data_IF_631488171615
#
_entry.id   IF_631488171615
#
_cell.length_a   1.000
_cell.length_b   1.000
_cell.length_c   1.000
_cell.angle_alpha   90.00
_cell.angle_beta   90.00
_cell.angle_gamma   90.00
#
_symmetry.space_group_name_H-M   'P 1'
#
loop_
_entity.id
_entity.type
_entity.pdbx_description
1 polymer ?
#
# COMPACT_ATOMS: atom_id res chain seq x y z
N UNK A 1 -47.98 46.73 20.04
CA UNK A 1 -47.42 47.68 20.14
C UNK A 1 -46.13 47.75 20.69
N UNK A 2 -45.09 47.54 20.01
CA UNK A 2 -43.67 47.32 20.53
C UNK A 2 -42.89 48.47 20.62
N UNK A 3 -42.42 49.25 21.63
CA UNK A 3 -41.61 49.69 22.16
C UNK A 3 -39.66 49.55 22.13
N UNK A 4 -39.29 50.56 21.64
CA UNK A 4 -37.60 50.27 21.58
C UNK A 4 -36.71 51.31 22.68
N UNK A 5 -36.24 51.09 23.37
CA UNK A 5 -35.58 52.28 23.77
C UNK A 5 -33.91 51.58 23.64
N UNK A 6 -33.02 51.77 23.03
CA UNK A 6 -31.45 52.20 22.88
C UNK A 6 -31.22 52.91 24.23
N UNK A 7 -29.42 52.70 24.57
CA UNK A 7 -28.15 53.06 24.03
C UNK A 7 -27.22 52.96 25.39
N UNK A 8 -26.49 52.38 25.83
CA UNK A 8 -25.06 52.63 25.35
C UNK A 8 -24.18 52.26 25.94
N UNK A 9 -23.04 51.06 25.36
CA UNK A 9 -21.67 51.36 25.00
C UNK A 9 -20.71 51.84 26.31
N UNK A 10 -19.72 51.48 26.47
CA UNK A 10 -18.30 51.59 26.95
C UNK A 10 -17.72 50.11 27.29
N UNK A 11 -16.78 49.25 26.73
CA UNK A 11 -15.44 49.89 26.04
C UNK A 11 -13.77 49.55 26.51
N UNK A 12 -13.17 48.55 26.33
CA UNK A 12 -12.15 48.50 26.48
C UNK A 12 -11.12 47.41 25.75
N UNK A 13 -10.44 47.51 24.79
CA UNK A 13 -9.70 46.91 23.91
C UNK A 13 -8.48 46.88 24.71
N UNK A 14 -7.79 45.35 24.68
CA UNK A 14 -6.06 45.30 24.40
C UNK A 14 -6.06 44.17 23.80
N UNK A 15 -5.32 44.79 22.58
CA UNK A 15 -4.46 44.06 21.69
C UNK A 15 -3.52 42.94 22.13
N UNK A 16 -3.52 41.92 21.62
CA UNK A 16 -1.82 41.23 21.37
C UNK A 16 -2.37 39.39 20.44
N UNK A 17 -0.91 40.01 19.86
CA UNK A 17 -0.80 38.91 18.38
C UNK A 17 -0.38 37.78 18.56
N UNK A 18 -1.10 37.08 17.76
CA UNK A 18 -0.86 35.63 17.24
C UNK A 18 0.70 34.66 18.04
N UNK A 19 0.03 33.44 18.47
CA UNK A 19 1.52 32.37 17.76
C UNK A 19 0.01 30.86 17.54
N UNK A 20 0.47 30.63 16.67
CA UNK A 20 -0.04 29.20 15.88
C UNK A 20 0.14 27.82 16.81
N UNK A 21 -0.39 26.95 17.17
CA UNK A 21 0.51 25.48 17.33
C UNK A 21 -0.39 25.16 17.18
N UNK A 22 0.08 23.81 16.11
CA UNK A 22 -0.89 22.89 16.26
C UNK A 22 -0.84 21.75 17.40
N UNK A 23 -1.26 20.57 17.74
CA UNK A 23 -1.50 20.13 18.68
C UNK A 23 -2.34 18.66 18.67
N UNK A 24 -1.83 17.88 17.98
CA UNK A 24 -2.05 16.71 17.86
C UNK A 24 -2.68 15.67 18.64
N UNK A 25 -4.04 15.26 18.87
CA UNK A 25 -4.63 14.41 20.04
C UNK A 25 -6.17 14.25 19.58
N UNK A 26 -6.72 12.78 19.36
CA UNK A 26 -6.73 11.92 19.70
C UNK A 26 -7.23 10.27 18.86
N UNK A 27 -6.72 9.19 18.87
CA UNK A 27 -7.15 8.26 18.09
C UNK A 27 -8.02 7.28 18.57
N UNK A 28 -8.42 6.36 18.58
CA UNK A 28 -8.11 4.87 17.43
C UNK A 28 -9.14 4.68 16.93
N UNK A 29 -9.37 3.45 15.57
CA UNK A 29 -9.36 2.24 15.66
C UNK A 29 -8.28 1.61 15.04
N UNK A 30 -7.54 1.00 15.70
CA UNK A 30 -6.62 -0.31 15.32
C UNK A 30 -7.06 -1.59 15.43
N UNK A 31 -7.09 -1.88 13.83
CA UNK A 31 -7.05 -3.05 13.55
C UNK A 31 -5.37 -3.61 13.05
N UNK A 32 -4.68 -3.35 13.60
CA UNK A 32 -2.86 -3.39 13.02
C UNK A 32 -2.73 -5.00 13.66
N UNK A 33 -1.97 -5.51 12.21
CA UNK A 33 -1.19 -7.19 12.63
C UNK A 33 -1.16 -7.26 14.43
N UNK A 34 -1.70 -7.72 14.83
CA UNK A 34 -1.59 -8.24 16.26
C UNK A 34 0.10 -8.53 17.02
N UNK A 35 0.59 -7.65 17.46
CA UNK A 35 2.17 -7.79 18.46
C UNK A 35 3.29 -6.99 17.84
N UNK A 36 3.35 -6.29 16.83
CA UNK A 36 5.08 -5.55 16.48
C UNK A 36 4.43 -4.38 16.71
N UNK A 37 5.76 -3.41 17.55
CA UNK A 37 5.51 -2.07 17.83
C UNK A 37 5.64 -1.11 16.14
N UNK A 38 5.54 -0.08 16.23
CA UNK A 38 5.31 0.54 15.28
C UNK A 38 7.01 1.19 14.68
N UNK A 39 7.85 1.13 15.73
CA UNK A 39 9.08 0.84 15.38
C UNK A 39 9.91 -0.45 14.74
N UNK A 40 9.36 -1.37 15.22
CA UNK A 40 9.70 -2.81 14.06
C UNK A 40 9.06 -2.59 12.76
N UNK A 41 7.74 -2.08 12.51
CA UNK A 41 7.27 -1.78 10.87
C UNK A 41 8.08 -1.22 10.45
N UNK A 42 8.30 -0.15 10.41
CA UNK A 42 9.55 0.69 10.03
C UNK A 42 10.96 -0.13 9.98
N UNK A 43 11.44 -0.42 10.82
CA UNK A 43 13.09 -1.00 10.21
C UNK A 43 12.71 -2.42 9.85
N UNK A 44 11.60 -3.16 9.47
CA UNK A 44 11.75 -4.35 8.92
C UNK A 44 11.81 -3.70 6.82
N UNK A 45 11.06 -2.36 6.97
CA UNK A 45 11.21 -1.66 5.60
C UNK A 45 12.58 -0.92 5.09
N UNK A 46 13.27 -1.11 5.76
CA UNK A 46 14.90 -0.16 5.23
C UNK A 46 15.51 -1.49 4.97
N UNK A 47 15.34 -2.49 4.60
CA UNK A 47 16.43 -3.67 4.06
C UNK A 47 15.84 -4.55 2.82
N UNK A 48 14.01 -4.11 2.42
CA UNK A 48 13.11 -5.07 1.78
C UNK A 48 13.14 -4.48 0.52
N UNK A 49 12.92 -4.87 -0.39
CA UNK A 49 12.69 -4.14 -1.48
C UNK A 49 10.97 -3.45 -1.64
N UNK A 50 10.38 -2.66 -2.02
CA UNK A 50 9.72 -2.08 -1.89
C UNK A 50 8.64 -2.55 -3.06
N UNK A 51 7.24 -2.73 -3.21
CA UNK A 51 6.62 -3.09 -2.61
C UNK A 51 6.51 -4.07 -0.86
N UNK A 52 7.60 -5.27 -1.56
CA UNK A 52 7.97 -6.77 -0.97
C UNK A 52 8.40 -6.48 0.50
N UNK A 53 7.82 -7.06 1.36
CA UNK A 53 8.78 -7.33 2.99
C UNK A 53 9.13 -9.08 2.96
N UNK A 54 10.24 -9.25 2.96
CA UNK A 54 10.91 -10.56 3.44
C UNK A 54 9.62 -11.13 4.46
N UNK A 55 9.03 -12.62 4.45
CA UNK A 55 8.37 -13.34 5.41
C UNK A 55 9.41 -13.91 5.96
N UNK A 56 9.36 -14.19 7.29
CA UNK A 56 10.36 -14.53 8.42
C UNK A 56 9.42 -16.07 8.95
N UNK A 57 7.99 -16.00 8.75
CA UNK A 57 6.91 -16.32 9.53
C UNK A 57 7.01 -17.68 8.85
N UNK A 58 6.55 -17.87 7.31
CA UNK A 58 6.07 -19.17 6.78
C UNK A 58 7.36 -19.58 5.95
N UNK A 59 7.95 -20.37 6.35
CA UNK A 59 9.56 -21.15 5.65
C UNK A 59 9.17 -21.26 4.10
N UNK A 60 7.92 -21.88 3.73
CA UNK A 60 7.50 -21.75 1.97
C UNK A 60 7.12 -20.41 1.04
N UNK A 61 7.31 -19.28 1.78
CA UNK A 61 6.81 -18.25 1.57
C UNK A 61 8.13 -17.60 1.60
N UNK A 62 8.73 -16.31 0.95
CA UNK A 62 10.05 -15.75 1.08
C UNK A 62 9.57 -14.33 1.04
N UNK A 63 8.51 -13.64 0.34
CA UNK A 63 8.03 -12.45 0.26
C UNK A 63 6.43 -12.30 0.23
N UNK A 64 6.50 -10.94 1.08
CA UNK A 64 4.93 -10.82 0.96
C UNK A 64 4.31 -9.41 0.85
N UNK A 65 3.15 -9.23 0.17
CA UNK A 65 3.08 -7.80 -0.34
C UNK A 65 2.16 -7.47 0.60
N UNK A 66 2.11 -6.72 1.00
CA UNK A 66 0.83 -6.26 2.19
C UNK A 66 0.23 -5.22 1.94
N UNK A 67 -1.23 -5.67 1.40
CA UNK A 67 -2.42 -4.53 0.71
C UNK A 67 -2.80 -3.82 2.08
N UNK A 68 -2.72 -3.63 2.52
CA UNK A 68 -3.07 -2.64 3.82
C UNK A 68 -1.78 -1.64 4.30
N UNK A 69 -1.19 -1.86 3.72
CA UNK A 69 0.20 -0.69 4.00
C UNK A 69 -0.30 0.46 2.98
N UNK A 70 -0.45 2.01 3.55
CA UNK A 70 -0.66 2.64 3.65
C UNK A 70 0.18 3.26 2.40
N UNK A 71 0.89 2.48 2.02
CA UNK A 71 2.36 3.59 1.20
C UNK A 71 1.73 2.28 -0.29
N UNK A 72 1.96 1.63 0.14
CA UNK A 72 1.36 0.43 -1.21
C UNK A 72 -0.21 0.98 -1.71
N UNK A 73 -1.33 1.08 -0.81
CA UNK A 73 -2.62 1.53 -1.23
C UNK A 73 -2.05 3.12 -2.21
N UNK A 74 -1.11 3.70 -1.87
CA UNK A 74 -1.20 5.34 -2.13
C UNK A 74 -0.54 5.14 -3.24
N UNK A 75 0.39 4.57 -3.99
CA UNK A 75 1.21 4.24 -4.52
C UNK A 75 0.57 3.86 -5.66
N UNK A 76 -0.34 2.34 -5.70
CA UNK A 76 -0.50 1.58 -6.35
C UNK A 76 -2.48 1.28 -6.67
N UNK A 77 -3.05 2.25 -5.44
CA UNK A 77 -4.40 2.09 -5.25
C UNK A 77 -5.09 2.89 -6.91
N UNK A 78 -4.69 4.31 -6.99
CA UNK A 78 -4.81 4.91 -8.36
C UNK A 78 -4.38 4.43 -9.71
N UNK A 79 -3.41 3.79 -9.58
CA UNK A 79 -3.00 3.06 -11.02
C UNK A 79 -4.42 1.78 -11.08
N UNK A 80 -4.66 1.01 -10.37
CA UNK A 80 -5.54 0.38 -10.56
C UNK A 80 -6.78 0.89 -10.32
N UNK A 81 -7.45 1.60 -10.08
CA UNK A 81 -8.65 2.40 -9.89
C UNK A 81 -8.71 2.63 -11.84
N UNK A 82 -7.61 3.37 -12.19
CA UNK A 82 -7.85 3.79 -13.24
C UNK A 82 -7.47 3.00 -14.35
N UNK A 83 -7.20 1.72 -14.25
CA UNK A 83 -7.14 0.05 -14.85
C UNK A 83 -8.75 -0.19 -14.67
N UNK A 84 -9.41 0.02 -13.79
CA UNK A 84 -10.82 -0.95 -13.59
C UNK A 84 -10.21 -2.09 -12.97
N UNK A 85 -9.42 -1.88 -11.84
CA UNK A 85 -9.00 -3.51 -11.40
C UNK A 85 -9.30 -2.94 -9.81
N UNK A 86 -9.73 -4.87 -9.48
CA UNK A 86 -9.79 -4.41 -8.11
C UNK A 86 -8.73 -4.54 -7.29
N UNK A 87 -8.76 -3.79 -6.18
CA UNK A 87 -7.08 -4.07 -5.20
C UNK A 87 -7.24 -5.32 -4.49
N UNK A 88 -6.83 -6.27 -4.32
CA UNK A 88 -7.28 -7.58 -3.94
C UNK A 88 -5.95 -8.22 -3.89
N UNK A 89 -6.21 -9.17 -3.05
CA UNK A 89 -4.95 -10.51 -3.02
C UNK A 89 -4.74 -11.44 -4.41
N UNK A 90 -6.17 -11.74 -4.84
CA UNK A 90 -6.55 -12.40 -5.89
C UNK A 90 -5.97 -11.50 -7.46
N UNK A 91 -6.54 -10.12 -7.60
CA UNK A 91 -5.87 -9.36 -8.74
C UNK A 91 -4.12 -9.22 -8.27
N UNK A 92 -4.08 -8.58 -7.26
CA UNK A 92 -2.48 -9.24 -7.18
C UNK A 92 -1.99 -10.36 -7.69
N UNK A 93 -2.41 -11.30 -7.42
CA UNK A 93 -1.46 -12.99 -7.85
C UNK A 93 -1.61 -12.89 -9.38
N UNK A 94 -2.99 -12.68 -9.78
CA UNK A 94 -2.97 -13.37 -10.87
C UNK A 94 -1.83 -11.65 -11.72
N UNK A 95 -1.50 -10.68 -11.63
CA UNK A 95 -0.83 -9.63 -11.89
C UNK A 95 0.33 -10.30 -12.20
N UNK A 96 1.01 -10.59 -10.72
CA UNK A 96 2.46 -10.94 -10.80
C UNK A 96 2.47 -12.19 -11.41
N UNK A 97 1.36 -13.24 -11.55
CA UNK A 97 1.56 -14.30 -12.71
C UNK A 97 2.19 -13.77 -14.08
N UNK A 98 0.99 -13.13 -14.16
CA UNK A 98 1.28 -12.81 -15.71
C UNK A 98 2.45 -11.94 -16.42
N UNK A 99 3.32 -11.04 -15.56
CA UNK A 99 4.30 -10.38 -15.34
C UNK A 99 5.25 -11.38 -15.67
N UNK A 100 5.62 -12.17 -14.59
CA UNK A 100 6.67 -13.23 -14.34
C UNK A 100 7.09 -13.87 -15.55
N UNK A 101 5.33 -14.32 -16.16
CA UNK A 101 5.14 -15.26 -17.40
C UNK A 101 5.89 -14.43 -18.41
N UNK A 102 5.51 -12.82 -18.39
CA UNK A 102 6.28 -12.25 -19.39
C UNK A 102 7.60 -11.69 -18.89
N UNK A 103 8.44 -11.93 -18.36
CA UNK A 103 9.60 -11.61 -18.10
C UNK A 103 10.96 -12.65 -18.00
N UNK A 104 10.21 -13.58 -16.73
CA UNK A 104 10.98 -14.99 -17.10
C UNK A 104 10.67 -16.23 -17.24
N UNK A 105 9.93 -16.94 -17.79
CA UNK A 105 8.38 -18.28 -17.56
C UNK A 105 9.54 -19.41 -17.12
N UNK A 106 10.66 -19.50 -17.17
CA UNK A 106 11.03 -20.62 -16.16
C UNK A 106 11.34 -19.83 -14.85
N UNK A 107 11.29 -18.96 -14.73
CA UNK A 107 11.66 -18.66 -12.91
C UNK A 107 9.88 -18.75 -12.83
N UNK A 108 8.93 -18.34 -13.82
CA UNK A 108 7.96 -18.08 -13.10
C UNK A 108 6.86 -19.68 -12.73
N UNK A 109 7.42 -21.03 -13.36
CA UNK A 109 6.84 -22.14 -13.07
C UNK A 109 7.41 -22.33 -11.78
N UNK A 110 8.75 -22.16 -11.09
CA UNK A 110 9.37 -22.36 -9.61
C UNK A 110 8.71 -21.55 -8.78
N UNK A 111 7.73 -20.15 -9.55
CA UNK A 111 7.07 -19.07 -8.10
C UNK A 111 5.94 -20.10 -7.99
N UNK A 112 5.73 -19.73 -6.20
CA UNK A 112 4.41 -20.00 -5.86
C UNK A 112 3.78 -18.71 -5.20
N UNK A 113 2.38 -18.27 -5.57
CA UNK A 113 1.57 -17.63 -4.74
C UNK A 113 0.76 -18.03 -4.14
N UNK A 114 -0.06 -17.24 -3.35
CA UNK A 114 -0.84 -17.43 -2.24
C UNK A 114 -1.92 -16.21 -1.96
N UNK A 115 -3.01 -16.19 -2.69
CA UNK A 115 -3.60 -14.60 -2.34
C UNK A 115 -4.43 -14.61 -0.81
N UNK A 116 -4.33 -13.37 -0.20
CA UNK A 116 -4.90 -13.31 1.04
C UNK A 116 -5.90 -12.36 1.09
N UNK A 117 -6.69 -11.78 1.85
CA UNK A 117 -7.46 -10.60 2.04
C UNK A 117 -6.83 -9.30 2.09
N UNK A 118 -5.93 -9.93 2.97
CA UNK A 118 -4.71 -8.34 3.45
C UNK A 118 -3.68 -8.34 2.33
N UNK A 119 -3.41 -9.35 1.37
CA UNK A 119 -2.17 -9.41 0.71
C UNK A 119 -1.85 -10.49 0.01
N UNK A 120 -0.31 -10.75 -0.68
CA UNK A 120 -0.20 -11.68 -1.29
C UNK A 120 1.15 -12.01 -0.97
N UNK A 121 1.39 -13.67 -0.66
CA UNK A 121 2.63 -14.29 -0.02
C UNK A 121 2.96 -14.69 -1.77
N UNK A 122 4.38 -14.83 -1.48
CA UNK A 122 5.43 -15.13 -2.65
C UNK A 122 6.44 -15.75 -2.48
N UNK A 123 6.65 -17.00 -3.01
CA UNK A 123 7.81 -17.70 -2.49
C UNK A 123 8.37 -18.66 -4.07
N UNK A 124 9.23 -18.84 -3.66
CA UNK A 124 10.28 -19.25 -4.94
C UNK A 124 11.47 -20.17 -4.13
N UNK A 125 12.08 -20.30 -2.63
CA UNK A 125 13.31 -20.52 -1.97
C UNK A 125 14.16 -19.52 -2.23
N UNK A 126 15.00 -18.54 -1.53
CA UNK A 126 15.75 -18.13 -1.38
C UNK A 126 16.84 -17.49 -2.74
N UNK A 127 16.50 -18.48 -3.28
CA UNK A 127 17.71 -18.34 -4.15
C UNK A 127 17.00 -17.74 -5.36
N UNK A 128 15.78 -18.21 -5.68
CA UNK A 128 14.66 -17.57 -6.86
C UNK A 128 14.03 -16.65 -6.57
N UNK A 129 13.68 -16.46 -5.18
CA UNK A 129 12.94 -15.35 -4.29
C UNK A 129 14.38 -13.88 -4.90
N UNK A 130 15.30 -13.88 -5.22
CA UNK A 130 15.93 -12.40 -5.65
C UNK A 130 16.02 -12.37 -6.89
N UNK A 131 15.70 -13.14 -7.43
CA UNK A 131 15.25 -13.41 -9.17
C UNK A 131 14.07 -12.81 -9.33
N UNK A 132 13.17 -13.28 -8.90
CA UNK A 132 11.92 -13.29 -9.13
C UNK A 132 11.65 -11.20 -8.27
N UNK A 133 12.38 -11.00 -7.37
CA UNK A 133 12.57 -9.27 -7.58
C UNK A 133 12.91 -8.66 -8.08
N UNK A 134 14.63 -9.13 -9.02
CA UNK A 134 15.06 -8.60 -10.10
C UNK A 134 14.42 -8.19 -11.47
N UNK A 135 12.82 -9.39 -11.40
CA UNK A 135 12.23 -9.51 -12.65
C UNK A 135 10.54 -7.95 -12.50
N UNK A 136 10.44 -8.53 -11.19
CA UNK A 136 9.17 -7.33 -11.00
C UNK A 136 9.56 -6.28 -10.27
N UNK A 137 10.69 -5.55 -9.75
CA UNK A 137 10.57 -4.29 -9.47
C UNK A 137 11.15 -3.53 -10.47
N UNK A 138 11.46 -3.68 -11.61
CA UNK A 138 11.96 -2.43 -12.31
C UNK A 138 10.71 -1.87 -12.93
N UNK A 139 9.45 -2.86 -12.88
CA UNK A 139 8.08 -2.96 -13.57
C UNK A 139 7.13 -2.07 -12.08
N UNK A 140 7.58 -2.93 -10.92
CA UNK A 140 6.52 -2.30 -10.19
C UNK A 140 7.15 -0.64 -9.45
N UNK A 141 8.23 -0.67 -9.49
CA UNK A 141 8.78 1.04 -9.19
C UNK A 141 8.69 2.25 -10.53
N UNK A 142 8.05 1.09 -11.17
CA UNK A 142 8.22 2.60 -12.24
C UNK A 142 6.76 2.61 -12.68
N UNK A 143 5.60 3.42 -11.96
CA UNK A 143 4.26 4.01 -12.46
C UNK A 143 4.39 3.81 -14.19
N UNK A 144 4.76 4.31 -15.30
CA UNK A 144 4.56 4.01 -16.32
C UNK A 144 4.38 2.68 -16.64
N UNK A 145 5.65 2.36 -16.70
CA UNK A 145 5.89 0.50 -16.65
C UNK A 145 4.20 -0.20 -16.07
N UNK A 146 4.38 0.22 -15.13
CA UNK A 146 3.16 -0.63 -14.31
C UNK A 146 1.68 -0.32 -14.87
N UNK A 147 1.49 0.83 -15.54
CA UNK A 147 0.12 1.20 -16.44
C UNK A 147 0.61 0.97 -17.95
N UNK A 148 1.20 0.58 -18.29
CA UNK A 148 1.20 0.49 -19.42
C UNK A 148 1.23 -1.24 -19.52
N UNK A 149 1.81 -1.88 -18.80
CA UNK A 149 2.22 -3.44 -18.17
C UNK A 149 0.60 -4.03 -18.42
N UNK A 150 -0.45 -3.08 -17.21
CA UNK A 150 -1.81 -3.21 -17.14
C UNK A 150 -2.34 -3.02 -17.96
N UNK A 151 -2.27 -2.47 -18.79
CA UNK A 151 -3.11 -1.97 -20.07
C UNK A 151 -3.17 -2.68 -21.05
N UNK A 152 -2.32 -3.94 -20.83
CA UNK A 152 -2.60 -5.20 -21.72
C UNK A 152 -2.50 -6.55 -21.29
N UNK A 153 -2.37 -6.60 -19.97
CA UNK A 153 -2.93 -8.02 -19.31
C UNK A 153 -4.08 -8.58 -19.80
N UNK A 154 -4.07 -9.92 -19.34
CA UNK A 154 -5.38 -10.72 -20.12
C UNK A 154 -6.36 -10.51 -18.83
N UNK A 155 -7.16 -9.84 -19.04
CA UNK A 155 -7.89 -9.55 -17.70
C UNK A 155 -8.99 -10.98 -18.04
N UNK A 156 -9.29 -11.86 -18.76
CA UNK A 156 -9.99 -13.27 -18.92
C UNK A 156 -9.51 -14.18 -17.52
N UNK A 157 -8.43 -13.94 -17.26
CA UNK A 157 -8.04 -14.08 -16.19
C UNK A 157 -7.90 -13.31 -14.56
N UNK A 158 -8.49 -12.39 -14.41
CA UNK A 158 -8.75 -11.86 -13.46
C UNK A 158 -10.13 -12.10 -12.66
N UNK A 159 -10.03 -11.95 -11.32
CA UNK A 159 -11.20 -12.28 -10.50
C UNK A 159 -12.45 -11.05 -11.13
N UNK A 160 -13.62 -11.84 -11.12
CA UNK A 160 -14.58 -10.75 -11.26
C UNK A 160 -14.91 -9.87 -10.36
#
# INVERSE_FOLDING_TARGET
MRNIYAVFLIGALISGSITATAQNGDTPLKHSLTGLPDDQVTRQRANNPFPFITDKIDAKYDLYLDLTDTLVIHKYGPIFKRNKLAFTGDTWDEIIVQMMNNQDPNLAKSMVTMPADDGLFIGGGKRNSENILKQLLPILNNPSKLEDFLAHIDRSKLPE
#
